data_IF_702868658345
#
_entry.id   IF_702868658345
#
_cell.length_a   1.000
_cell.length_b   1.000
_cell.length_c   1.000
_cell.angle_alpha   90.00
_cell.angle_beta   90.00
_cell.angle_gamma   90.00
#
_symmetry.space_group_name_H-M   'P 1'
#
loop_
_entity.id
_entity.type
_entity.pdbx_description
1 polymer ?
#
# COMPACT_ATOMS: atom_id res chain seq x y z
N UNK A 1 -22.51 2.99 13.16
CA UNK A 1 -23.36 4.23 13.84
C UNK A 1 -22.45 5.36 12.90
N UNK A 2 -21.11 5.05 12.45
CA UNK A 2 -20.17 6.28 11.70
C UNK A 2 -21.26 6.27 10.65
N UNK A 3 -21.02 5.16 9.57
CA UNK A 3 -22.11 4.75 8.49
C UNK A 3 -23.32 5.25 8.48
N UNK A 4 -24.01 5.21 9.52
CA UNK A 4 -25.31 5.68 9.33
C UNK A 4 -25.25 7.67 9.26
N UNK A 5 -24.77 7.94 10.27
CA UNK A 5 -25.03 9.13 10.45
C UNK A 5 -24.10 10.05 9.07
N UNK A 6 -23.08 9.73 8.31
CA UNK A 6 -22.68 9.75 7.08
C UNK A 6 -23.73 9.67 5.90
N UNK A 7 -24.07 8.47 5.86
CA UNK A 7 -24.92 8.50 4.99
C UNK A 7 -26.61 9.80 5.23
N UNK A 8 -26.83 9.70 6.42
CA UNK A 8 -27.94 10.85 6.30
C UNK A 8 -27.43 12.30 6.02
N UNK A 9 -26.39 12.20 6.28
CA UNK A 9 -25.58 13.67 5.70
C UNK A 9 -25.37 13.90 4.29
N UNK A 10 -24.70 12.67 3.58
CA UNK A 10 -24.66 12.86 2.26
C UNK A 10 -26.78 12.63 1.51
N UNK A 11 -27.22 12.13 1.93
CA UNK A 11 -28.75 12.02 1.67
C UNK A 11 -29.20 13.53 1.54
N UNK A 12 -28.68 14.21 2.51
CA UNK A 12 -29.20 15.86 3.10
C UNK A 12 -28.27 16.72 3.79
N UNK A 13 -27.24 17.66 3.13
CA UNK A 13 -25.98 18.58 3.36
C UNK A 13 -26.62 19.10 4.54
N UNK A 14 -27.72 19.33 4.85
CA UNK A 14 -27.95 20.45 5.86
C UNK A 14 -28.53 19.61 7.52
N UNK A 15 -28.41 18.12 7.29
CA UNK A 15 -28.41 17.11 8.52
C UNK A 15 -26.96 16.79 8.72
N UNK A 16 -26.47 18.21 9.51
CA UNK A 16 -25.56 17.53 10.77
C UNK A 16 -25.33 16.40 11.73
N UNK A 17 -26.78 15.83 12.20
CA UNK A 17 -27.26 15.53 13.18
C UNK A 17 -26.12 14.19 13.59
N UNK A 18 -25.71 13.99 14.71
CA UNK A 18 -24.48 12.69 14.31
C UNK A 18 -23.22 12.68 13.96
N UNK A 19 -22.89 14.18 13.29
CA UNK A 19 -21.31 13.98 12.69
C UNK A 19 -20.12 13.74 13.93
N UNK A 20 -20.27 14.45 14.48
CA UNK A 20 -19.59 14.53 15.21
C UNK A 20 -19.32 13.05 16.29
N UNK A 21 -20.15 12.78 17.03
CA UNK A 21 -19.95 11.53 17.42
C UNK A 21 -19.77 10.26 16.13
N UNK A 22 -20.00 10.76 15.22
CA UNK A 22 -19.36 9.70 14.05
C UNK A 22 -18.28 10.00 14.09
N UNK A 23 -17.70 11.33 13.94
CA UNK A 23 -16.22 11.47 13.86
C UNK A 23 -15.32 11.08 15.13
N UNK A 24 -16.00 11.41 16.63
CA UNK A 24 -15.28 10.72 17.32
C UNK A 24 -15.12 9.29 17.38
N UNK A 25 -16.20 8.72 16.99
CA UNK A 25 -16.15 6.81 16.78
C UNK A 25 -15.17 6.53 15.92
N UNK A 26 -15.10 7.05 15.07
CA UNK A 26 -14.23 7.35 13.65
C UNK A 26 -12.71 7.31 14.35
N UNK A 27 -12.73 7.80 15.12
CA UNK A 27 -10.84 8.15 16.04
C UNK A 27 -10.87 6.94 16.96
N UNK A 28 -12.18 6.89 17.73
CA UNK A 28 -11.99 5.32 18.53
C UNK A 28 -11.77 4.17 17.80
N UNK A 29 -11.96 3.82 16.55
CA UNK A 29 -11.89 2.66 15.41
C UNK A 29 -10.13 2.92 15.18
N UNK A 30 -9.83 4.00 14.46
CA UNK A 30 -8.28 4.48 14.26
C UNK A 30 -7.30 3.94 15.30
N UNK A 31 -7.63 4.41 16.86
CA UNK A 31 -6.86 4.07 18.31
C UNK A 31 -6.73 2.72 18.32
N UNK A 32 -7.85 1.55 18.35
CA UNK A 32 -8.07 0.14 18.63
C UNK A 32 -7.35 -0.25 17.33
N UNK A 33 -7.60 0.46 16.25
CA UNK A 33 -6.69 -0.86 14.87
C UNK A 33 -5.04 -0.38 14.77
N UNK A 34 -4.85 1.03 15.93
CA UNK A 34 -3.31 0.93 15.97
C UNK A 34 -2.97 -0.23 17.48
N UNK A 35 -3.64 -0.46 18.38
CA UNK A 35 -3.18 -1.35 19.44
C UNK A 35 -3.50 -2.80 18.64
N UNK A 36 -3.77 -2.88 17.61
CA UNK A 36 -3.96 -4.50 16.91
C UNK A 36 -3.09 -4.39 16.14
N UNK A 37 -2.15 -3.07 15.58
CA UNK A 37 -0.84 -3.16 14.32
C UNK A 37 -1.39 -3.69 13.44
N UNK A 38 -2.85 -3.10 12.93
CA UNK A 38 -3.12 -4.02 11.21
C UNK A 38 -2.15 -2.51 10.56
N UNK A 39 -1.31 -2.69 10.01
CA UNK A 39 -0.55 -1.87 9.51
C UNK A 39 -1.38 -1.02 8.12
N UNK A 40 -2.58 -1.64 7.09
CA UNK A 40 -3.29 -1.44 6.26
C UNK A 40 -4.32 -0.91 6.66
N UNK A 41 -4.91 -1.18 7.19
CA UNK A 41 -6.18 -0.59 8.22
C UNK A 41 -6.28 0.63 8.67
N UNK A 42 -4.50 0.91 9.63
CA UNK A 42 -4.43 2.02 10.47
C UNK A 42 -4.37 2.92 9.78
N UNK A 43 -3.66 2.96 8.34
CA UNK A 43 -3.38 3.84 7.37
C UNK A 43 -4.81 4.26 6.45
N UNK A 44 -5.56 3.57 6.31
CA UNK A 44 -6.71 4.10 5.67
C UNK A 44 -8.14 4.63 6.80
N UNK A 45 -7.66 4.18 7.99
CA UNK A 45 -8.40 4.59 9.08
C UNK A 45 -7.92 6.03 9.59
N UNK A 46 -6.86 6.05 9.49
CA UNK A 46 -5.88 7.76 9.64
C UNK A 46 -6.64 8.59 8.54
N UNK A 47 -6.59 8.09 7.66
CA UNK A 47 -7.11 9.41 5.90
C UNK A 47 -8.53 9.53 6.27
N UNK A 48 -9.23 8.11 6.59
CA UNK A 48 -10.73 8.90 6.96
C UNK A 48 -11.07 9.35 7.75
N UNK A 49 -10.17 9.28 9.30
CA UNK A 49 -10.57 10.31 10.52
C UNK A 49 -10.19 12.02 10.05
N UNK A 50 -8.96 11.88 9.45
CA UNK A 50 -8.96 13.10 8.70
C UNK A 50 -9.48 13.69 8.01
N UNK A 51 -9.94 12.76 6.56
CA UNK A 51 -11.26 13.43 5.85
C UNK A 51 -12.78 13.63 6.70
N UNK A 52 -12.80 12.84 7.80
CA UNK A 52 -14.59 13.15 8.30
C UNK A 52 -13.87 14.14 9.44
N UNK A 53 -13.22 14.80 10.26
CA UNK A 53 -12.62 15.84 10.58
C UNK A 53 -12.94 16.93 9.96
N UNK A 54 -11.90 16.76 8.69
CA UNK A 54 -12.20 18.13 7.82
C UNK A 54 -13.34 18.50 6.98
N UNK A 55 -14.89 17.70 6.85
CA UNK A 55 -15.85 17.60 6.69
C UNK A 55 -16.76 18.28 8.13
N UNK A 56 -16.57 17.95 8.85
CA UNK A 56 -17.28 18.34 10.85
C UNK A 56 -16.96 19.71 10.99
N UNK A 57 -15.39 20.25 10.19
CA UNK A 57 -15.13 21.42 10.49
C UNK A 57 -15.78 22.59 9.30
N UNK A 58 -15.70 21.81 8.39
CA UNK A 58 -16.44 22.75 7.19
C UNK A 58 -17.70 22.14 6.32
N UNK A 59 -18.59 22.31 7.49
CA UNK A 59 -20.42 22.19 7.38
C UNK A 59 -21.00 23.05 6.80
N UNK A 60 -21.67 22.19 4.91
CA UNK A 60 -22.21 23.39 3.91
C UNK A 60 -21.09 23.54 2.87
N UNK A 61 -19.56 23.25 3.07
CA UNK A 61 -19.13 23.60 1.89
C UNK A 61 -18.24 22.11 1.47
N UNK A 62 -18.76 21.05 2.16
CA UNK A 62 -18.39 19.81 1.23
C UNK A 62 -18.60 19.28 -0.24
N UNK A 63 -17.35 19.27 -0.84
CA UNK A 63 -17.53 18.57 -2.01
C UNK A 63 -18.24 17.28 -2.47
N UNK A 64 -18.77 16.92 -3.27
CA UNK A 64 -19.50 15.89 -3.77
C UNK A 64 -17.98 14.22 -3.90
N UNK A 65 -16.44 14.87 -4.04
CA UNK A 65 -15.84 14.18 -4.24
C UNK A 65 -15.11 13.88 -2.81
N UNK A 66 -15.47 14.92 -1.78
CA UNK A 66 -14.89 14.15 -0.42
C UNK A 66 -16.19 13.23 0.13
N UNK A 67 -17.43 13.44 -0.28
CA UNK A 67 -19.04 12.68 0.41
C UNK A 67 -18.47 11.52 -0.42
N UNK A 68 -17.83 11.27 -1.28
CA UNK A 68 -17.39 9.82 -2.29
C UNK A 68 -16.31 9.68 -1.70
N UNK A 69 -15.67 10.09 -1.43
CA UNK A 69 -14.28 9.31 -1.32
C UNK A 69 -14.23 8.61 0.61
N UNK A 70 -15.30 9.37 1.34
CA UNK A 70 -15.27 8.81 2.58
C UNK A 70 -16.31 7.47 2.40
N UNK A 71 -17.54 7.93 2.15
CA UNK A 71 -18.03 6.62 1.66
C UNK A 71 -17.29 5.33 1.46
N UNK A 72 -17.08 5.48 0.42
CA UNK A 72 -16.04 3.98 -0.22
C UNK A 72 -14.67 3.93 0.91
N UNK A 73 -13.88 5.34 1.77
CA UNK A 73 -13.32 4.61 2.81
C UNK A 73 -13.73 3.96 3.84
N UNK A 74 -14.72 4.36 4.54
CA UNK A 74 -15.96 3.43 5.99
C UNK A 74 -15.64 2.07 5.38
N UNK A 75 -16.48 1.90 3.90
CA UNK A 75 -17.27 0.68 3.08
C UNK A 75 -15.96 0.26 3.05
N UNK A 76 -15.05 0.42 2.94
CA UNK A 76 -14.13 -0.59 2.32
C UNK A 76 -12.87 -1.17 3.71
N UNK A 77 -13.03 -0.13 4.60
CA UNK A 77 -12.66 -0.56 5.88
C UNK A 77 -13.34 -1.42 6.62
N UNK A 78 -14.32 -1.72 6.61
CA UNK A 78 -15.23 -2.71 7.10
C UNK A 78 -15.34 -3.82 6.40
N UNK A 79 -15.15 -4.01 5.15
CA UNK A 79 -14.80 -5.16 4.56
C UNK A 79 -13.75 -5.52 4.37
N UNK A 80 -12.88 -4.53 4.53
CA UNK A 80 -11.08 -5.11 5.07
C UNK A 80 -10.83 -5.84 6.67
N UNK A 81 -11.76 -5.13 7.58
CA UNK A 81 -11.84 -5.89 8.73
C UNK A 81 -12.48 -7.00 8.42
N UNK A 82 -13.35 -7.38 8.21
CA UNK A 82 -14.67 -8.32 7.72
C UNK A 82 -13.80 -9.32 7.54
N UNK A 83 -12.83 -9.31 6.17
CA UNK A 83 -11.58 -9.93 5.34
C UNK A 83 -10.68 -10.51 6.46
N UNK A 84 -9.85 -9.58 7.10
CA UNK A 84 -8.65 -10.17 7.67
C UNK A 84 -9.35 -11.24 8.68
N UNK A 85 -10.24 -11.25 9.69
CA UNK A 85 -11.40 -12.19 10.55
C UNK A 85 -11.51 -13.37 9.83
N UNK A 86 -12.14 -13.41 8.42
CA UNK A 86 -12.35 -14.32 8.35
C UNK A 86 -11.53 -15.60 6.95
N UNK A 87 -10.16 -14.80 6.54
CA UNK A 87 -9.20 -15.61 5.43
C UNK A 87 -7.46 -15.53 6.28
N UNK A 88 -7.63 -14.87 7.56
CA UNK A 88 -6.44 -14.43 8.38
C UNK A 88 -4.87 -14.53 7.70
N UNK A 89 -5.54 -13.62 6.64
CA UNK A 89 -4.61 -12.82 5.71
C UNK A 89 -4.71 -11.24 6.07
N UNK A 90 -3.44 -10.39 6.06
CA UNK A 90 -3.77 -9.06 5.65
C UNK A 90 -3.91 -8.21 4.25
N UNK A 91 -3.00 -8.89 3.45
CA UNK A 91 -3.26 -8.04 1.95
C UNK A 91 -3.13 -6.77 1.56
N UNK A 92 -2.54 -5.44 2.32
CA UNK A 92 -2.79 -4.21 2.64
C UNK A 92 -2.59 -3.60 1.60
N UNK A 93 -1.98 -4.26 0.42
CA UNK A 93 -2.29 -3.44 -0.99
C UNK A 93 -4.03 -3.03 -1.77
N UNK A 94 -4.63 -3.91 -1.17
CA UNK A 94 -5.83 -4.01 -1.32
C UNK A 94 -6.56 -2.41 -1.19
N UNK A 95 -6.34 -1.68 -0.27
CA UNK A 95 -6.20 -0.74 0.40
C UNK A 95 -5.67 0.29 -0.20
N UNK A 96 -4.57 0.56 -0.80
CA UNK A 96 -3.87 1.40 -1.49
C UNK A 96 -4.32 2.52 -2.47
N UNK A 97 -5.66 2.16 -3.15
CA UNK A 97 -6.18 3.10 -4.54
C UNK A 97 -6.76 3.47 -3.46
N UNK A 98 -8.27 3.33 -2.81
CA UNK A 98 -8.85 3.75 -1.89
C UNK A 98 -8.23 5.00 -0.89
N UNK A 99 -7.36 4.63 -0.39
CA UNK A 99 -6.10 5.32 0.60
C UNK A 99 -5.98 6.98 -0.75
N UNK A 100 -5.33 6.11 -1.40
CA UNK A 100 -4.75 7.49 -2.64
C UNK A 100 -5.89 7.83 -3.11
N UNK A 101 -7.53 8.07 -2.61
CA UNK A 101 -8.30 8.33 -2.92
C UNK A 101 -8.60 9.72 -1.93
N UNK A 102 -9.03 8.91 -0.97
CA UNK A 102 -9.08 10.23 0.05
C UNK A 102 -7.63 11.13 0.50
N UNK A 103 -6.39 10.57 0.09
CA UNK A 103 -5.13 11.54 0.47
C UNK A 103 -5.32 12.80 -1.25
N UNK A 104 -5.37 12.21 -2.06
CA UNK A 104 -5.52 13.01 -3.43
C UNK A 104 -7.30 14.43 -2.85
N UNK A 105 -8.17 13.95 -2.28
CA UNK A 105 -9.22 14.98 -2.07
C UNK A 105 -8.51 15.62 -0.31
N UNK A 106 -7.67 14.92 0.42
CA UNK A 106 -7.22 16.09 1.67
C UNK A 106 -6.04 16.64 1.23
N UNK A 107 -5.70 16.81 -0.19
CA UNK A 107 -4.29 17.47 -0.76
C UNK A 107 -2.82 16.93 0.01
N UNK A 108 -3.09 15.35 0.19
CA UNK A 108 -1.99 15.26 0.75
C UNK A 108 -0.93 14.15 -0.50
N UNK A 109 0.46 13.97 -0.44
CA UNK A 109 1.44 13.15 -1.13
C UNK A 109 0.49 11.59 -1.52
N UNK A 110 0.33 11.26 -2.28
CA UNK A 110 -0.05 9.83 -2.68
C UNK A 110 1.17 9.17 -2.49
N UNK A 111 0.92 7.57 -2.04
CA UNK A 111 1.61 6.60 -1.56
C UNK A 111 1.77 5.97 -3.12
N UNK A 112 3.50 5.53 -3.02
CA UNK A 112 4.00 4.38 -4.10
C UNK A 112 2.79 3.01 -4.23
N UNK A 113 3.15 2.71 -5.10
CA UNK A 113 2.48 1.06 -5.32
C UNK A 113 3.74 -0.14 -4.26
N UNK A 114 4.36 0.78 -4.25
CA UNK A 114 5.91 -0.28 -2.93
C UNK A 114 5.86 -0.09 -1.59
N UNK A 115 4.66 1.00 -0.90
CA UNK A 115 4.45 1.57 0.19
C UNK A 115 4.23 0.48 1.00
N UNK A 116 3.50 -0.51 1.04
CA UNK A 116 3.11 -1.76 2.00
C UNK A 116 4.79 -2.68 1.51
N UNK A 117 5.32 -2.62 0.99
CA UNK A 117 6.20 -3.63 0.71
C UNK A 117 7.85 -2.99 1.46
N UNK A 118 7.78 -1.66 2.10
CA UNK A 118 9.10 -1.12 2.31
C UNK A 118 9.54 -1.87 4.05
N UNK A 119 8.37 -2.15 4.72
CA UNK A 119 9.76 -3.22 6.31
C UNK A 119 9.50 -4.36 5.53
N UNK A 120 9.36 -5.15 4.20
CA UNK A 120 10.10 -6.42 4.04
C UNK A 120 11.13 -6.31 2.95
N UNK A 121 11.10 -4.94 2.63
CA UNK A 121 12.45 -4.08 1.93
C UNK A 121 13.53 -4.01 2.71
N UNK A 122 13.57 -3.20 4.20
CA UNK A 122 14.06 -3.22 4.93
C UNK A 122 15.33 -4.60 5.16
N UNK A 123 16.12 -4.54 4.49
CA UNK A 123 17.07 -5.61 4.08
C UNK A 123 17.95 -5.33 5.48
N UNK A 124 17.31 -5.82 6.83
CA UNK A 124 18.67 -6.27 7.57
C UNK A 124 19.00 -7.28 7.86
N UNK A 125 18.58 -8.20 6.84
CA UNK A 125 18.70 -10.03 7.42
C UNK A 125 18.46 -10.20 5.69
N UNK A 126 19.15 -9.79 4.31
CA UNK A 126 19.41 -10.27 3.16
C UNK A 126 21.36 -11.27 4.24
N UNK A 127 21.09 -12.50 4.13
CA UNK A 127 23.37 -12.15 4.56
C UNK A 127 23.99 -11.58 3.05
N UNK A 128 24.63 -10.54 4.06
CA UNK A 128 25.72 -10.00 3.02
C UNK A 128 26.53 -11.41 2.15
N UNK A 129 25.90 -11.45 1.52
CA UNK A 129 26.54 -12.81 0.22
C UNK A 129 28.10 -11.93 0.16
N UNK A 130 29.21 -11.73 1.50
CA UNK A 130 30.27 -12.02 1.13
C UNK A 130 31.32 -13.07 0.66
N UNK A 131 30.64 -13.09 -0.91
CA UNK A 131 31.10 -14.01 -1.62
C UNK A 131 32.83 -12.97 -2.22
N UNK A 132 33.54 -13.09 -1.69
CA UNK A 132 34.74 -12.72 -2.07
C UNK A 132 35.26 -12.65 -3.82
N UNK A 133 33.84 -11.93 -4.63
CA UNK A 133 33.97 -12.47 -6.12
C UNK A 133 34.58 -11.26 -6.84
N UNK A 134 35.31 -10.65 -7.44
CA UNK A 134 35.71 -10.07 -8.34
C UNK A 134 34.45 -9.37 -8.96
N UNK A 135 33.94 -8.34 -9.21
CA UNK A 135 33.07 -7.15 -10.23
C UNK A 135 33.30 -7.95 -11.49
N UNK A 136 32.13 -8.74 -11.68
CA UNK A 136 32.80 -9.51 -13.55
C UNK A 136 32.39 -8.38 -14.37
N UNK A 137 33.84 -8.26 -15.13
CA UNK A 137 33.54 -7.44 -16.37
C UNK A 137 32.63 -7.53 -17.36
N UNK A 138 31.49 -7.07 -17.12
CA UNK A 138 30.42 -7.20 -18.33
C UNK A 138 30.29 -6.48 -18.75
N UNK A 139 30.15 -7.05 -20.61
CA UNK A 139 29.74 -6.23 -21.73
C UNK A 139 28.21 -5.92 -21.59
N UNK A 140 28.71 -4.44 -22.06
CA UNK A 140 27.03 -4.17 -22.53
C UNK A 140 25.84 -5.88 -23.38
N UNK A 141 26.18 -6.08 -24.04
CA UNK A 141 25.65 -6.94 -24.67
C UNK A 141 24.96 -8.04 -23.55
N UNK A 142 26.03 -8.51 -22.62
CA UNK A 142 25.81 -9.69 -21.59
C UNK A 142 24.90 -8.64 -20.78
N UNK A 143 24.52 -7.89 -20.27
CA UNK A 143 24.16 -7.04 -19.47
C UNK A 143 22.45 -6.81 -20.32
N UNK A 144 22.67 -6.50 -21.32
CA UNK A 144 21.36 -6.55 -22.23
C UNK A 144 20.58 -8.14 -22.46
N UNK A 145 21.06 -9.02 -22.25
CA UNK A 145 20.93 -10.60 -22.56
C UNK A 145 20.10 -10.98 -21.28
N UNK A 146 20.81 -10.40 -20.06
CA UNK A 146 20.85 -10.88 -18.62
C UNK A 146 19.29 -9.95 -18.13
N UNK A 147 19.04 -8.79 -18.81
CA UNK A 147 17.83 -7.95 -18.89
C UNK A 147 16.67 -8.59 -19.33
N UNK A 148 16.85 -9.71 -21.09
CA UNK A 148 16.23 -9.86 -21.77
C UNK A 148 15.96 -11.86 -20.80
N UNK A 149 16.83 -12.37 -20.31
CA UNK A 149 16.65 -13.40 -19.48
C UNK A 149 15.40 -13.23 -18.04
N UNK A 150 15.69 -11.72 -17.14
CA UNK A 150 14.97 -11.11 -16.24
C UNK A 150 13.33 -11.20 -16.87
N UNK A 151 13.44 -10.53 -17.79
CA UNK A 151 12.04 -9.90 -18.55
C UNK A 151 11.02 -11.50 -18.72
N UNK A 152 11.76 -11.88 -19.53
CA UNK A 152 11.40 -13.59 -20.11
C UNK A 152 10.75 -14.20 -19.08
N UNK A 153 11.78 -14.91 -18.44
CA UNK A 153 11.32 -15.62 -16.59
C UNK A 153 10.51 -14.90 -15.91
N UNK A 154 10.19 -13.76 -15.69
CA UNK A 154 9.30 -12.91 -15.34
C UNK A 154 7.94 -13.11 -15.84
N UNK A 155 7.58 -13.06 -16.75
CA UNK A 155 6.96 -12.98 -17.94
C UNK A 155 5.99 -14.33 -17.25
N UNK A 156 6.56 -15.66 -17.48
CA UNK A 156 6.63 -17.32 -17.56
C UNK A 156 5.60 -16.79 -16.45
N UNK A 157 6.46 -16.61 -15.09
CA UNK A 157 6.02 -16.76 -13.56
C UNK A 157 4.86 -15.92 -13.29
N UNK A 158 4.47 -14.48 -14.04
CA UNK A 158 3.17 -13.98 -14.13
C UNK A 158 2.03 -14.18 -15.10
N UNK A 159 2.23 -15.22 -16.23
CA UNK A 159 1.27 -16.06 -16.64
C UNK A 159 1.02 -17.82 -16.05
N UNK A 160 2.22 -18.23 -14.50
CA UNK A 160 1.84 -19.12 -14.11
C UNK A 160 2.17 -20.28 -15.21
N UNK A 161 3.05 -20.00 -15.81
CA UNK A 161 3.54 -21.09 -17.44
C UNK A 161 5.14 -21.26 -16.65
N UNK A 162 5.64 -21.34 -15.65
CA UNK A 162 7.15 -21.42 -14.96
C UNK A 162 7.63 -22.57 -14.63
N UNK A 163 8.85 -22.54 -15.37
CA UNK A 163 9.32 -23.66 -15.30
C UNK A 163 10.46 -23.49 -13.82
N UNK A 164 10.94 -24.16 -13.17
CA UNK A 164 12.82 -24.28 -12.29
C UNK A 164 13.53 -23.45 -13.01
N UNK A 165 13.84 -23.57 -14.63
CA UNK A 165 14.27 -22.66 -14.97
C UNK A 165 14.69 -21.13 -15.09
N UNK A 166 13.28 -20.54 -14.80
CA UNK A 166 12.69 -19.32 -15.05
C UNK A 166 13.43 -18.64 -13.24
N UNK A 167 12.77 -19.90 -12.27
CA UNK A 167 13.62 -19.49 -10.89
C UNK A 167 15.06 -18.82 -10.79
N UNK A 168 15.92 -20.05 -11.48
CA UNK A 168 17.54 -19.71 -11.62
C UNK A 168 18.19 -19.09 -12.44
N UNK A 169 16.88 -18.59 -13.37
CA UNK A 169 17.10 -17.25 -13.84
C UNK A 169 17.04 -15.88 -13.35
N UNK A 170 16.08 -15.47 -12.19
CA UNK A 170 15.94 -15.07 -11.87
C UNK A 170 16.78 -14.88 -10.42
N UNK A 171 17.44 -16.03 -10.06
CA UNK A 171 18.24 -15.71 -8.87
C UNK A 171 19.56 -15.21 -9.55
N UNK A 172 19.75 -15.80 -10.99
CA UNK A 172 21.34 -15.57 -11.73
C UNK A 172 20.93 -13.76 -11.93
N UNK A 173 19.99 -13.43 -12.49
CA UNK A 173 19.94 -12.00 -12.89
C UNK A 173 20.07 -10.59 -11.74
N UNK A 174 19.12 -11.50 -10.37
CA UNK A 174 19.08 -10.83 -9.02
C UNK A 174 20.96 -11.48 -8.38
N UNK A 175 21.71 -11.94 -8.33
CA UNK A 175 22.79 -12.03 -7.70
C UNK A 175 24.16 -10.83 -8.89
N UNK A 176 23.56 -10.97 -10.21
CA UNK A 176 24.72 -10.46 -11.04
C UNK A 176 24.34 -8.67 -10.91
N UNK A 177 23.02 -8.17 -10.45
CA UNK A 177 22.89 -6.89 -10.23
C UNK A 177 22.95 -6.60 -8.73
N UNK A 178 23.32 -8.00 -7.93
CA UNK A 178 23.91 -7.31 -6.37
C UNK A 178 25.11 -6.77 -6.87
N UNK A 179 26.12 -7.81 -7.32
CA UNK A 179 27.61 -7.42 -7.79
C UNK A 179 27.63 -6.24 -8.43
N UNK A 180 26.61 -5.95 -9.67
CA UNK A 180 27.20 -4.72 -9.83
C UNK A 180 26.51 -3.61 -8.93
N UNK A 181 25.91 -3.93 -8.41
CA UNK A 181 25.43 -2.71 -7.72
C UNK A 181 26.09 -2.62 -6.25
N UNK A 182 27.57 -2.97 -6.02
CA UNK A 182 27.94 -3.39 -4.76
C UNK A 182 29.29 -2.26 -4.73
N UNK A 183 29.49 -1.16 -3.86
CA UNK A 183 30.27 -0.29 -3.59
C UNK A 183 29.58 0.96 -4.57
N UNK A 184 27.99 0.86 -4.67
CA UNK A 184 27.67 2.05 -5.81
C UNK A 184 26.36 2.43 -4.90
N UNK A 185 26.03 3.80 -4.95
CA UNK A 185 24.20 4.38 -4.15
C UNK A 185 23.50 3.44 -4.09
N UNK A 186 23.33 2.30 -5.39
CA UNK A 186 22.43 1.26 -5.65
C UNK A 186 22.29 0.23 -4.87
N UNK A 187 23.70 0.18 -3.78
CA UNK A 187 23.44 -1.19 -3.42
C UNK A 187 22.74 -1.15 -1.92
N UNK A 188 21.56 -0.24 -2.18
CA UNK A 188 20.51 -0.43 -0.48
C UNK A 188 19.41 -0.31 -1.53
N UNK A 189 19.30 -0.75 -2.57
CA UNK A 189 18.31 -0.69 -3.67
C UNK A 189 17.90 -2.08 -4.58
#
# INVERSE_FOLDING_TARGET
>A
QVQNSLSAYIDDNSNTFGLTEAAESMNQVYGVLRLLEITGAIELADVTNQLMNTIVNNLGHTTDAQLGAISEGLMLLSRYLEFVVLRENLLPQFLLPTINRIRHVLNLPLLREGYFLEPYLSIVQLPTLNLNLQKPDISPEQAQQLTVLYKASLNHILQKKNNPLDFQAIKLVSHFASMLAANSPSELY
#
